data_IF_858927137087
#
_entry.id   IF_858927137087
#
_cell.length_a   1.000
_cell.length_b   1.000
_cell.length_c   1.000
_cell.angle_alpha   90.00
_cell.angle_beta   90.00
_cell.angle_gamma   90.00
#
_symmetry.space_group_name_H-M   'P 1'
#
loop_
_entity.id
_entity.type
_entity.pdbx_description
1 polymer ?
#
# COMPACT_ATOMS: atom_id res chain seq x y z
N UNK A 1 -6.93 -0.81 12.15
CA UNK A 1 -6.62 -1.70 11.05
C UNK A 1 -5.76 -3.05 12.01
N UNK A 2 -5.87 -3.98 11.70
CA UNK A 2 -4.99 -5.12 12.37
C UNK A 2 -3.71 -4.56 11.23
N UNK A 3 -2.40 -4.58 11.79
CA UNK A 3 -1.44 -4.20 11.64
C UNK A 3 -0.57 -5.00 12.60
N UNK A 4 -1.06 -6.56 12.68
CA UNK A 4 -0.51 -7.60 13.76
C UNK A 4 0.93 -7.70 12.94
N UNK A 5 1.55 -7.28 13.96
CA UNK A 5 3.38 -7.49 13.64
C UNK A 5 3.34 -8.63 12.58
N UNK A 6 3.91 -9.36 11.74
CA UNK A 6 4.61 -9.91 10.61
C UNK A 6 5.59 -10.97 11.62
N UNK A 7 5.08 -12.20 11.41
CA UNK A 7 6.23 -12.51 12.18
C UNK A 7 7.64 -12.73 11.33
N UNK A 8 9.17 -12.97 11.38
CA UNK A 8 9.91 -13.28 10.26
C UNK A 8 9.76 -14.00 9.14
N UNK A 9 9.15 -15.16 8.94
CA UNK A 9 8.34 -15.96 8.19
C UNK A 9 7.66 -15.31 7.46
N UNK A 10 7.07 -14.93 7.76
CA UNK A 10 5.72 -14.04 7.05
C UNK A 10 6.77 -12.39 6.09
N UNK A 11 7.70 -11.50 7.37
CA UNK A 11 8.54 -10.77 6.83
C UNK A 11 9.15 -11.33 5.77
N UNK A 12 9.99 -12.72 5.67
CA UNK A 12 10.38 -12.93 4.40
C UNK A 12 9.60 -13.35 3.02
N UNK A 13 8.40 -13.80 3.70
CA UNK A 13 7.60 -14.23 1.75
C UNK A 13 7.00 -13.15 1.58
N UNK A 14 6.74 -11.50 2.47
CA UNK A 14 6.45 -10.31 1.93
C UNK A 14 7.23 -9.44 0.75
N UNK A 15 8.90 -9.69 1.86
CA UNK A 15 9.84 -8.44 1.56
C UNK A 15 9.97 -8.33 -0.08
N UNK A 16 9.59 -9.84 -1.09
CA UNK A 16 9.72 -8.93 -2.39
C UNK A 16 9.11 -8.20 -3.31
N UNK A 17 8.01 -8.03 -2.35
CA UNK A 17 6.59 -7.78 -3.28
C UNK A 17 6.48 -6.18 -2.70
N UNK A 18 6.90 -5.96 -1.63
CA UNK A 18 6.48 -4.46 -1.48
C UNK A 18 8.01 -3.62 -1.13
N UNK A 19 7.91 -2.37 -0.93
CA UNK A 19 9.10 -1.42 -0.89
C UNK A 19 9.32 -1.22 0.65
N UNK A 20 8.69 -1.28 2.13
CA UNK A 20 8.83 -1.36 3.29
C UNK A 20 7.79 -2.31 3.88
N UNK A 21 7.88 -2.58 5.01
CA UNK A 21 7.08 -3.27 5.29
C UNK A 21 6.33 -3.32 6.91
N UNK A 22 6.63 -2.03 7.30
CA UNK A 22 6.46 -1.56 8.51
C UNK A 22 5.82 -0.32 8.34
N UNK A 23 6.05 0.49 7.48
CA UNK A 23 5.92 2.11 6.89
C UNK A 23 4.38 1.83 6.52
N UNK A 24 3.86 3.13 6.74
CA UNK A 24 1.97 3.63 6.57
C UNK A 24 2.13 3.49 4.99
N UNK A 25 2.87 4.29 4.73
CA UNK A 25 3.26 4.28 2.84
C UNK A 25 4.40 3.32 2.40
N UNK A 26 3.74 2.88 1.05
CA UNK A 26 4.62 2.19 0.66
C UNK A 26 4.45 1.29 -0.75
N UNK A 27 5.29 0.92 -1.79
CA UNK A 27 5.01 0.45 -3.05
C UNK A 27 4.75 -0.78 -3.12
N UNK A 28 4.11 -1.17 -4.32
CA UNK A 28 3.81 -2.13 -4.56
C UNK A 28 4.62 -2.55 -5.69
N UNK A 29 5.84 -3.69 -5.94
CA UNK A 29 6.69 -4.24 -6.59
C UNK A 29 5.67 -5.81 -7.16
N UNK A 30 5.10 -5.58 -7.79
CA UNK A 30 3.70 -6.69 -8.69
C UNK A 30 3.84 -6.40 -10.30
N UNK A 31 3.37 -7.46 -10.55
CA UNK A 31 2.54 -7.03 -11.93
C UNK A 31 1.22 -6.07 -11.66
N UNK A 32 0.75 -5.68 -12.95
CA UNK A 32 -0.43 -4.68 -12.85
C UNK A 32 -1.59 -5.25 -12.32
N UNK A 33 -2.16 -6.75 -12.74
CA UNK A 33 -3.01 -7.37 -13.10
C UNK A 33 -3.50 -7.71 -11.29
N UNK A 34 -2.05 -8.43 -10.75
CA UNK A 34 -2.10 -9.39 -9.57
C UNK A 34 -2.03 -7.85 -8.73
N UNK A 35 -1.40 -6.80 -8.81
CA UNK A 35 -1.85 -5.25 -8.03
C UNK A 35 -3.59 -5.00 -8.14
N UNK A 36 -4.04 -4.83 -8.68
CA UNK A 36 -5.61 -4.26 -9.74
C UNK A 36 -6.51 -5.20 -8.34
N UNK A 37 -5.98 -6.70 -8.94
CA UNK A 37 -6.97 -8.22 -7.95
C UNK A 37 -6.61 -7.65 -6.58
N UNK A 38 -5.75 -7.33 -5.96
CA UNK A 38 -5.17 -7.38 -4.42
C UNK A 38 -6.17 -5.99 -3.68
N UNK A 39 -5.76 -4.59 -4.45
CA UNK A 39 -6.44 -3.76 -4.14
C UNK A 39 -8.15 -3.54 -4.40
N UNK A 40 -9.00 -3.89 -5.50
CA UNK A 40 -10.42 -5.00 -5.41
C UNK A 40 -10.36 -5.82 -3.96
N UNK A 41 -9.79 -6.65 -3.75
CA UNK A 41 -10.23 -7.04 -2.31
C UNK A 41 -9.80 -6.22 -1.29
N UNK A 42 -8.46 -5.84 -1.42
CA UNK A 42 -8.40 -5.32 -0.23
C UNK A 42 -9.57 -3.88 0.05
N UNK A 43 -9.95 -3.03 -0.81
CA UNK A 43 -11.29 -2.24 -0.81
C UNK A 43 -11.98 -2.42 -0.08
N UNK A 44 -12.56 -3.73 0.52
CA UNK A 44 -13.63 -3.99 1.24
C UNK A 44 -13.09 -5.12 2.41
N UNK A 45 -11.94 -5.04 2.89
CA UNK A 45 -11.22 -5.96 3.95
C UNK A 45 -11.24 -4.93 5.03
N UNK A 46 -11.18 -5.52 5.90
CA UNK A 46 -10.63 -4.64 7.60
C UNK A 46 -9.10 -4.36 7.68
N UNK A 47 -8.72 -5.98 7.11
CA UNK A 47 -7.15 -6.36 7.34
C UNK A 47 -6.53 -4.94 6.74
N UNK A 48 -5.22 -5.09 6.57
CA UNK A 48 -3.75 -4.25 5.99
C UNK A 48 -3.67 -4.84 4.63
N UNK A 49 -3.36 -4.07 3.73
CA UNK A 49 -2.98 -4.59 2.33
C UNK A 49 -2.18 -5.65 2.27
N UNK A 50 -1.22 -5.69 3.09
CA UNK A 50 0.03 -6.73 3.03
C UNK A 50 -0.14 -8.04 3.81
N UNK A 51 -1.44 -8.33 4.36
CA UNK A 51 -1.87 -9.17 5.22
C UNK A 51 -2.72 -9.68 4.17
N UNK A 52 -3.86 -8.89 3.50
CA UNK A 52 -4.55 -9.70 2.58
C UNK A 52 -3.76 -10.13 1.64
N UNK A 53 -2.59 -9.82 0.99
CA UNK A 53 -1.66 -10.60 0.14
C UNK A 53 -1.49 -11.70 0.59
N UNK A 54 -0.26 -11.60 2.23
CA UNK A 54 -0.09 -12.59 2.17
C UNK A 54 -1.05 -13.59 2.75
N UNK A 55 -1.79 -13.25 3.12
CA UNK A 55 -3.55 -14.96 3.77
C UNK A 55 -4.34 -15.15 2.10
N UNK A 56 -4.45 -14.44 1.44
CA UNK A 56 -5.40 -14.50 0.24
C UNK A 56 -4.60 -14.83 -1.20
N UNK A 57 -3.83 -13.96 -1.41
CA UNK A 57 -2.86 -14.41 -2.72
C UNK A 57 -1.60 -15.70 -2.19
N UNK A 58 -0.67 -15.30 -1.29
CA UNK A 58 0.48 -16.12 -1.15
C UNK A 58 -0.27 -17.22 -0.81
N UNK A 59 -0.88 -17.70 -0.08
CA UNK A 59 -0.90 -18.64 0.39
C UNK A 59 -2.40 -19.73 -0.20
N UNK A 60 -3.27 -18.67 -1.40
CA UNK A 60 -3.67 -19.83 -2.89
C UNK A 60 -2.61 -20.70 -3.68
N UNK A 61 -3.22 -21.36 -3.68
CA UNK A 61 -2.36 -22.59 -4.75
C UNK A 61 -3.04 -22.09 -6.38
N UNK A 62 -3.69 -21.42 -6.61
CA UNK A 62 -4.12 -21.07 -7.57
C UNK A 62 -3.07 -19.54 -8.49
N UNK A 63 -2.61 -19.25 -7.25
CA UNK A 63 -1.41 -18.00 -7.78
C UNK A 63 -0.22 -18.44 -7.59
N UNK A 64 0.53 -19.33 -8.29
CA UNK A 64 1.65 -19.86 -8.77
C UNK A 64 2.71 -18.68 -8.10
N UNK A 65 3.29 -18.96 -6.89
CA UNK A 65 4.41 -17.54 -6.39
C UNK A 65 5.68 -17.88 -7.42
N UNK A 66 5.88 -19.10 -8.29
CA UNK A 66 6.36 -19.17 -9.15
C UNK A 66 6.30 -18.33 -10.18
N UNK A 67 5.13 -17.86 -10.93
CA UNK A 67 5.39 -16.80 -11.97
C UNK A 67 4.93 -15.29 -11.76
N UNK A 68 4.97 -15.14 -10.55
CA UNK A 68 4.80 -13.61 -10.08
C UNK A 68 6.25 -13.66 -9.83
N UNK A 69 7.16 -14.87 -8.92
CA UNK A 69 8.48 -14.19 -8.53
C UNK A 69 9.24 -14.06 -10.30
N UNK A 70 8.73 -15.25 -11.02
CA UNK A 70 9.66 -15.24 -12.63
C UNK A 70 9.61 -13.74 -13.24
N UNK A 71 9.01 -12.87 -12.75
CA UNK A 71 8.78 -11.37 -13.09
C UNK A 71 9.91 -10.89 -12.47
N UNK A 72 10.29 -11.00 -11.60
CA UNK A 72 11.08 -10.21 -10.56
C UNK A 72 12.53 -11.42 -10.02
N UNK A 73 12.65 -12.47 -10.55
CA UNK A 73 13.70 -13.10 -10.21
C UNK A 73 14.93 -12.20 -10.77
N UNK A 74 16.59 -12.21 -10.40
CA UNK A 74 17.30 -12.10 -10.68
C UNK A 74 17.88 -13.21 -11.47
N UNK A 75 18.06 -13.70 -12.67
CA UNK A 75 19.06 -14.24 -13.13
C UNK A 75 18.58 -15.97 -12.85
N UNK A 76 18.01 -17.37 -13.66
CA UNK A 76 17.48 -18.75 -13.43
C UNK A 76 16.64 -19.13 -14.76
N UNK A 77 16.34 -18.62 -15.14
CA UNK A 77 15.57 -19.25 -16.38
C UNK A 77 15.64 -18.19 -17.87
N UNK A 78 16.22 -19.14 -19.06
CA UNK A 78 16.75 -18.25 -20.24
C UNK A 78 15.95 -17.42 -21.16
N UNK A 79 15.60 -16.71 -20.80
CA UNK A 79 14.80 -15.46 -21.43
C UNK A 79 15.66 -14.32 -20.77
N UNK A 80 16.75 -14.43 -20.05
CA UNK A 80 17.19 -13.10 -19.31
C UNK A 80 18.13 -11.51 -20.48
N UNK A 81 17.96 -12.20 -21.73
CA UNK A 81 18.49 -10.97 -22.64
C UNK A 81 18.34 -9.89 -22.89
N UNK A 82 16.28 -10.47 -23.14
CA UNK A 82 15.16 -9.23 -23.44
C UNK A 82 14.70 -8.41 -22.25
N UNK A 83 14.68 -8.90 -21.39
CA UNK A 83 14.61 -8.50 -20.07
C UNK A 83 15.66 -7.48 -19.60
N UNK A 84 16.58 -7.65 -19.41
CA UNK A 84 18.07 -7.09 -19.01
C UNK A 84 18.26 -5.91 -19.84
N UNK A 85 18.35 -6.22 -21.33
CA UNK A 85 18.45 -4.98 -21.79
C UNK A 85 17.06 -3.57 -22.15
N UNK A 86 15.89 -4.31 -22.10
CA UNK A 86 15.09 -4.05 -21.86
C UNK A 86 15.24 -2.32 -20.37
N UNK A 87 15.45 -3.11 -19.24
CA UNK A 87 15.51 -2.72 -18.19
C UNK A 87 16.81 -1.47 -18.37
N UNK A 88 17.67 -1.68 -19.36
CA UNK A 88 19.26 -1.55 -19.28
C UNK A 88 18.81 0.02 -20.66
N UNK A 89 18.09 -0.17 -21.31
CA UNK A 89 17.43 0.20 -22.35
C UNK A 89 16.45 1.97 -21.25
N UNK A 90 15.27 1.46 -20.96
CA UNK A 90 14.71 2.16 -19.42
C UNK A 90 15.37 3.10 -18.53
N UNK A 91 16.46 2.18 -18.06
CA UNK A 91 17.85 3.05 -16.76
C UNK A 91 18.20 4.05 -17.66
N UNK A 92 18.77 3.97 -19.15
CA UNK A 92 19.52 4.50 -19.83
C UNK A 92 18.43 6.18 -20.43
N UNK A 93 17.32 5.70 -20.99
CA UNK A 93 16.45 6.90 -21.03
C UNK A 93 16.20 7.56 -20.21
N UNK A 94 15.80 6.73 -18.74
CA UNK A 94 14.64 7.14 -17.73
C UNK A 94 15.87 8.27 -17.29
N UNK A 95 17.33 7.75 -17.19
CA UNK A 95 18.45 8.82 -16.11
C UNK A 95 19.27 9.75 -17.05
N UNK A 96 19.26 9.22 -18.40
CA UNK A 96 20.05 9.62 -19.38
C UNK A 96 19.82 11.54 -19.97
N UNK A 97 18.68 11.24 -20.21
CA UNK A 97 18.02 12.54 -21.11
C UNK A 97 16.87 13.13 -20.61
N UNK A 98 16.46 12.98 -19.32
CA UNK A 98 15.71 13.91 -18.61
C UNK A 98 13.84 13.69 -19.57
N UNK A 99 13.85 12.04 -20.47
CA UNK A 99 12.37 12.97 -21.36
C UNK A 99 11.30 11.89 -20.32
N UNK A 100 10.71 13.04 -19.32
CA UNK A 100 9.66 13.09 -18.58
C UNK A 100 8.66 12.57 -19.07
N UNK A 101 8.27 12.51 -20.66
CA UNK A 101 7.30 11.48 -21.24
C UNK A 101 7.17 10.18 -21.17
N UNK A 102 8.48 9.75 -21.42
CA UNK A 102 8.48 7.89 -20.78
C UNK A 102 8.53 7.57 -19.67
N UNK A 103 8.58 8.54 -18.69
CA UNK A 103 8.37 8.14 -17.43
C UNK A 103 6.92 7.78 -17.23
N UNK A 104 6.40 9.09 -17.72
CA UNK A 104 4.81 8.86 -17.63
C UNK A 104 4.19 7.46 -18.28
N UNK A 105 4.62 6.47 -19.21
CA UNK A 105 4.05 5.46 -19.42
C UNK A 105 4.67 4.18 -18.33
N UNK A 106 5.05 4.81 -17.02
CA UNK A 106 5.81 3.77 -15.66
C UNK A 106 5.01 4.11 -14.68
N UNK A 107 4.05 2.99 -14.56
CA UNK A 107 2.77 2.71 -13.54
C UNK A 107 3.74 2.95 -12.33
N UNK A 108 3.39 3.42 -11.15
CA UNK A 108 3.55 3.07 -9.88
C UNK A 108 2.30 2.76 -8.74
N UNK A 109 2.27 1.53 -8.05
CA UNK A 109 1.16 1.48 -7.58
C UNK A 109 1.79 1.96 -5.80
N UNK A 110 0.61 2.81 -5.83
CA UNK A 110 1.35 3.51 -4.11
C UNK A 110 0.14 2.78 -3.14
N UNK A 111 0.36 2.21 -1.60
CA UNK A 111 -0.93 1.93 -0.84
C UNK A 111 -0.65 2.88 0.67
N UNK A 112 -0.89 4.09 0.59
CA UNK A 112 -1.45 4.69 2.01
C UNK A 112 -2.66 4.18 3.44
N UNK A 113 -1.55 3.89 4.23
CA UNK A 113 -2.79 2.95 5.12
C UNK A 113 -2.59 4.09 6.17
N UNK A 114 -3.55 4.04 7.61
CA UNK A 114 -2.98 5.17 8.97
C UNK A 114 -3.68 6.33 8.54
N UNK A 115 -3.97 6.75 7.50
CA UNK A 115 -3.52 8.16 7.03
C UNK A 115 -5.15 8.94 7.24
N UNK A 116 -5.15 10.32 7.61
CA UNK A 116 -6.58 11.10 8.19
C UNK A 116 -7.31 11.11 6.65
N UNK A 117 -8.40 11.23 6.68
CA UNK A 117 -9.86 11.05 5.71
C UNK A 117 -9.00 12.66 5.13
N UNK A 118 -8.67 13.60 5.87
CA UNK A 118 -8.57 14.91 4.98
C UNK A 118 -6.98 14.72 3.98
N UNK A 119 -6.27 13.72 4.44
CA UNK A 119 -5.17 13.26 3.70
C UNK A 119 -5.45 12.50 2.65
N UNK A 120 -6.16 11.49 2.77
CA UNK A 120 -7.02 10.89 1.38
C UNK A 120 -7.43 11.93 0.63
N UNK A 121 -8.20 12.71 0.77
CA UNK A 121 -9.05 13.67 0.15
C UNK A 121 -7.64 14.84 -0.79
N UNK A 122 -6.66 15.01 0.08
CA UNK A 122 -5.75 15.70 -0.59
C UNK A 122 -4.72 14.93 -1.84
N UNK A 123 -4.60 13.66 -1.66
CA UNK A 123 -4.01 12.98 -2.51
C UNK A 123 -4.96 12.23 -4.02
N UNK A 124 -6.41 11.96 -3.61
CA UNK A 124 -7.23 12.03 -4.61
C UNK A 124 -7.89 13.23 -5.43
N UNK A 125 -7.27 14.69 -4.88
CA UNK A 125 -7.98 16.06 -5.67
C UNK A 125 -6.50 16.04 -6.61
N UNK A 126 -5.38 15.49 -6.77
CA UNK A 126 -4.25 15.08 -7.56
C UNK A 126 -4.44 15.02 -8.66
N UNK A 127 -5.69 15.11 -9.67
CA UNK A 127 -6.22 14.51 -10.72
C UNK A 127 -5.70 14.18 -11.76
N UNK A 128 -4.23 14.22 -11.81
CA UNK A 128 -3.84 14.15 -13.21
C UNK A 128 -2.49 12.89 -12.92
N UNK A 129 -3.04 11.75 -13.53
CA UNK A 129 -1.98 10.39 -13.65
C UNK A 129 -1.98 9.54 -12.41
N UNK A 130 -3.14 9.88 -11.70
CA UNK A 130 -3.77 8.94 -10.35
C UNK A 130 -4.98 8.38 -10.76
N UNK A 131 -5.02 6.97 -10.29
CA UNK A 131 -6.44 6.34 -10.64
C UNK A 131 -6.71 5.63 -8.88
N UNK A 132 -7.23 6.41 -8.08
CA UNK A 132 -7.06 5.90 -6.56
C UNK A 132 -8.31 5.31 -5.87
N UNK A 133 -7.65 4.57 -4.84
CA UNK A 133 -8.88 3.37 -4.62
C UNK A 133 -9.41 3.23 -2.90
N UNK A 134 -9.92 4.36 -2.77
CA UNK A 134 -10.25 4.44 -1.35
C UNK A 134 -11.04 2.77 -0.59
N UNK A 135 -10.89 2.74 0.84
CA UNK A 135 -11.81 1.93 1.22
C UNK A 135 -13.01 2.41 1.51
N UNK A 136 -14.01 1.60 1.84
CA UNK A 136 -15.25 2.27 1.26
C UNK A 136 -15.90 2.49 3.03
N UNK A 137 -16.48 3.22 3.24
CA UNK A 137 -17.14 3.60 4.42
C UNK A 137 -18.31 2.51 4.84
N UNK A 138 -18.64 2.53 3.17
CA UNK A 138 -20.20 1.16 3.16
C UNK A 138 -19.93 0.25 3.38
N UNK A 139 -18.43 -0.31 3.29
CA UNK A 139 -18.47 -1.56 3.75
C UNK A 139 -17.51 -2.07 4.49
N UNK A 140 -16.28 -0.93 5.13
CA UNK A 140 -15.58 -1.55 6.10
C UNK A 140 -16.27 -0.25 7.28
N UNK A 141 -16.09 -0.43 8.57
CA UNK A 141 -16.52 0.05 9.52
C UNK A 141 -15.49 0.41 10.16
N UNK A 142 -15.07 2.46 10.65
CA UNK A 142 -14.12 2.89 10.87
C UNK A 142 -14.45 3.48 12.64
N UNK A 143 -15.60 2.93 13.29
CA UNK A 143 -15.95 3.49 14.10
C UNK A 143 -15.33 2.12 15.18
N UNK A 144 -14.54 1.42 14.96
CA UNK A 144 -13.98 0.01 16.03
C UNK A 144 -12.98 0.66 16.47
N UNK A 145 -12.56 -0.06 17.96
CA UNK A 145 -11.37 0.56 18.47
C UNK A 145 -10.32 -0.09 17.86
N UNK A 146 -9.09 -0.34 17.86
CA UNK A 146 -8.02 -0.66 17.96
C UNK A 146 -7.51 -1.72 18.65
N UNK A 147 -6.57 -2.50 18.36
CA UNK A 147 -6.02 -3.15 19.93
C UNK A 147 -5.56 -2.47 20.71
N UNK A 148 -5.06 -0.93 20.97
CA UNK A 148 -4.98 -0.42 22.50
C UNK A 148 -6.11 -0.28 22.94
N UNK A 149 -7.36 -0.37 22.34
CA UNK A 149 -8.68 -0.04 22.98
C UNK A 149 -9.29 1.65 22.42
N UNK A 150 -8.33 1.93 21.54
CA UNK A 150 -9.05 3.50 21.25
C UNK A 150 -9.40 3.41 19.90
N UNK A 151 -9.85 4.65 19.54
CA UNK A 151 -10.79 4.71 17.75
C UNK A 151 -9.75 5.41 16.97
N UNK A 152 -9.51 5.31 15.47
CA UNK A 152 -9.22 5.63 14.40
C UNK A 152 -9.04 6.97 14.40
N UNK A 153 -9.33 8.32 15.04
CA UNK A 153 -9.50 9.68 14.58
C UNK A 153 -7.68 10.36 14.63
N UNK A 154 -7.67 11.33 13.99
CA UNK A 154 -6.23 11.98 13.58
C UNK A 154 -6.14 12.86 14.87
N UNK A 155 -5.17 13.01 15.26
CA UNK A 155 -4.80 13.22 16.80
C UNK A 155 -3.25 14.81 15.97
N UNK A 156 -3.95 16.16 15.77
CA UNK A 156 -3.43 16.66 15.36
C UNK A 156 -2.43 17.81 16.06
N UNK A 157 -0.79 17.54 15.74
CA UNK A 157 0.08 18.08 16.89
C UNK A 157 -0.28 19.40 17.41
N UNK A 158 -0.20 20.60 16.83
CA UNK A 158 -1.07 21.50 17.18
C UNK A 158 -2.01 21.59 17.94
N UNK A 159 -3.36 20.97 18.14
CA UNK A 159 -4.21 20.64 19.35
C UNK A 159 -3.52 19.93 20.08
N UNK A 160 -2.77 18.98 20.15
CA UNK A 160 -2.31 17.99 21.43
C UNK A 160 -1.44 18.50 22.07
N UNK A 161 -0.51 19.96 21.34
CA UNK A 161 0.71 20.96 22.71
C UNK A 161 -0.34 21.92 22.78
N UNK A 162 -1.60 21.84 22.50
CA UNK A 162 -2.34 23.01 23.18
C UNK A 162 -3.22 22.56 24.66
N UNK A 163 -3.77 23.73 25.43
CA UNK A 163 -4.53 23.53 26.06
C UNK A 163 -5.70 22.65 25.85
N UNK A 164 -6.16 22.79 24.85
CA UNK A 164 -7.33 22.06 24.30
C UNK A 164 -7.09 20.63 23.97
N UNK A 165 -6.31 19.81 24.57
CA UNK A 165 -5.69 18.63 23.81
C UNK A 165 -6.73 17.77 24.60
N UNK A 166 -6.86 18.07 25.96
CA UNK A 166 -8.02 16.91 27.16
C UNK A 166 -9.37 17.30 26.43
N UNK A 167 -10.05 18.12 25.99
CA UNK A 167 -10.97 18.57 25.50
C UNK A 167 -11.33 17.58 24.41
N UNK A 168 -10.36 17.87 23.63
CA UNK A 168 -10.58 17.38 21.97
C UNK A 168 -10.42 15.67 21.80
N UNK A 169 -9.53 15.10 23.05
CA UNK A 169 -9.53 13.97 23.10
C UNK A 169 -10.49 13.13 23.57
N UNK A 170 -11.66 14.16 24.58
CA UNK A 170 -13.16 13.90 25.35
C UNK A 170 -13.86 13.99 24.23
N UNK A 171 -14.05 14.96 23.58
CA UNK A 171 -14.81 14.92 22.87
C UNK A 171 -14.99 13.90 21.26
N UNK A 172 -13.64 13.68 20.55
CA UNK A 172 -13.48 12.78 20.03
C UNK A 172 -13.70 11.06 20.47
N UNK A 173 -13.59 10.83 21.49
CA UNK A 173 -13.71 9.42 22.45
C UNK A 173 -15.17 9.50 22.45
N UNK A 174 -16.22 10.74 22.62
CA UNK A 174 -17.48 10.36 22.85
C UNK A 174 -18.28 10.57 21.57
N UNK A 175 -17.89 11.15 20.16
CA UNK A 175 -18.58 11.06 18.76
C UNK A 175 -18.69 10.02 17.90
N UNK A 176 -17.60 8.84 18.80
CA UNK A 176 -17.40 7.31 18.39
C UNK A 176 -17.66 6.50 18.91
N UNK A 177 -18.35 6.18 20.48
CA UNK A 177 -19.48 5.75 21.04
C UNK A 177 -20.98 5.41 20.53
#
# INVERSE_FOLDING_TARGET
>A
MDSGEFTAKEKARLAPFFTNLEGNVFGLKLPQEVAGALFSRYSRSSKSLRRVFLEEFLSSTEFSLGEVLDFQAPQGRQDNLAVEKARQFYDRVLIGYGDDSVAQLGGAHIACENISNVAAKILEDARIGIAPLEKSTRYVRFDQKDPTGEYAFHRELAIMQSSHAQAYLKLMRQLFE
#
